data_IF_362129870697
#
_entry.id   IF_362129870697
#
_cell.length_a   1.000
_cell.length_b   1.000
_cell.length_c   1.000
_cell.angle_alpha   90.00
_cell.angle_beta   90.00
_cell.angle_gamma   90.00
#
_symmetry.space_group_name_H-M   'P 1'
#
loop_
_entity.id
_entity.type
_entity.pdbx_description
1 polymer ?
#
# COMPACT_ATOMS: atom_id res chain seq x y z
N UNK A 1 37.10 -3.63 -16.86
CA UNK A 1 37.59 -4.59 -15.41
C UNK A 1 37.29 -4.50 -13.96
N UNK A 2 36.16 -5.13 -14.00
CA UNK A 2 36.17 -5.50 -12.45
C UNK A 2 34.77 -4.77 -11.52
N UNK A 3 33.97 -4.73 -11.54
CA UNK A 3 33.08 -5.15 -10.10
C UNK A 3 31.79 -5.85 -10.74
N UNK A 4 31.65 -7.55 -10.79
CA UNK A 4 31.47 -8.39 -9.47
C UNK A 4 30.05 -8.50 -9.88
N UNK A 5 29.53 -10.01 -10.08
CA UNK A 5 28.47 -10.57 -9.74
C UNK A 5 27.37 -10.54 -9.63
N UNK A 6 26.34 -10.75 -10.76
CA UNK A 6 26.09 -11.64 -11.61
C UNK A 6 25.89 -12.95 -10.00
N UNK A 7 24.62 -13.24 -9.77
CA UNK A 7 24.33 -13.93 -8.38
C UNK A 7 24.15 -12.95 -6.88
N UNK A 8 23.07 -12.69 -7.05
CA UNK A 8 22.19 -12.48 -5.67
C UNK A 8 20.75 -12.66 -5.88
N UNK A 9 20.16 -13.51 -6.17
CA UNK A 9 18.70 -14.30 -5.88
C UNK A 9 18.08 -13.27 -4.93
N UNK A 10 16.77 -13.46 -4.90
CA UNK A 10 15.60 -12.95 -4.36
C UNK A 10 15.62 -11.82 -3.02
N UNK A 11 16.21 -10.81 -3.45
CA UNK A 11 15.94 -9.65 -2.35
C UNK A 11 16.00 -7.97 -3.09
N UNK A 12 14.79 -7.49 -2.38
CA UNK A 12 15.39 -6.47 -3.52
C UNK A 12 15.70 -5.45 -2.48
N UNK A 13 16.64 -4.72 -3.17
CA UNK A 13 17.58 -3.70 -2.29
C UNK A 13 16.65 -2.59 -2.21
N UNK A 14 17.02 -1.53 -0.89
CA UNK A 14 16.76 -0.27 -0.29
C UNK A 14 15.88 0.06 -1.23
N UNK A 15 16.51 0.24 -2.49
CA UNK A 15 16.15 1.43 -3.65
C UNK A 15 15.04 1.09 -3.65
N UNK A 16 15.02 -0.27 -4.48
CA UNK A 16 13.93 -0.94 -5.11
C UNK A 16 12.73 -0.62 -3.84
N UNK A 17 12.95 -0.86 -3.09
CA UNK A 17 11.62 -0.78 -1.78
C UNK A 17 11.61 0.48 -1.78
N UNK A 18 12.09 1.71 -2.09
CA UNK A 18 11.68 2.92 -1.95
C UNK A 18 10.79 3.31 -3.36
N UNK A 19 11.38 2.85 -4.38
CA UNK A 19 10.90 3.03 -6.07
C UNK A 19 9.44 2.44 -5.97
N UNK A 20 9.30 1.67 -5.38
CA UNK A 20 8.48 0.56 -5.09
C UNK A 20 7.04 1.06 -4.80
N UNK A 21 7.45 1.92 -3.53
CA UNK A 21 6.59 2.85 -2.46
C UNK A 21 5.80 3.61 -2.99
N UNK A 22 6.88 4.41 -3.66
CA UNK A 22 6.54 5.64 -4.71
C UNK A 22 5.10 5.51 -5.67
N UNK A 23 5.49 4.04 -6.39
CA UNK A 23 4.77 3.30 -7.32
C UNK A 23 3.90 3.12 -7.10
N UNK A 24 3.80 2.52 -5.96
CA UNK A 24 2.07 2.00 -4.86
C UNK A 24 1.22 3.13 -5.02
N UNK A 25 2.44 4.17 -4.47
CA UNK A 25 1.44 5.55 -3.98
C UNK A 25 0.60 6.31 -5.05
N UNK A 26 1.37 6.39 -6.25
CA UNK A 26 0.76 6.78 -7.67
C UNK A 26 0.02 5.70 -8.13
N UNK A 27 -0.17 4.54 -8.26
CA UNK A 27 -1.10 3.40 -8.60
C UNK A 27 -2.29 3.27 -7.55
N UNK A 28 -1.86 3.89 -6.69
CA UNK A 28 -3.18 3.70 -5.69
C UNK A 28 -4.25 4.79 -5.91
N UNK A 29 -3.46 6.39 -6.23
CA UNK A 29 -4.27 7.39 -6.77
C UNK A 29 -4.60 7.50 -7.87
N UNK A 30 -4.05 6.68 -8.88
CA UNK A 30 -5.04 6.39 -10.14
C UNK A 30 -6.50 5.06 -9.88
N UNK A 31 -6.00 4.59 -9.45
CA UNK A 31 -7.05 3.49 -9.09
C UNK A 31 -8.58 4.14 -8.45
N UNK A 32 -7.76 4.76 -7.60
CA UNK A 32 -8.74 5.69 -6.06
C UNK A 32 -10.04 6.75 -7.15
N UNK A 33 -9.18 7.58 -7.88
CA UNK A 33 -9.48 8.30 -9.18
C UNK A 33 -10.19 7.27 -10.03
N UNK A 34 -10.06 6.19 -10.74
CA UNK A 34 -10.80 6.15 -11.24
C UNK A 34 -12.33 5.07 -10.95
N UNK A 35 -11.78 4.65 -9.45
CA UNK A 35 -13.02 4.19 -8.66
C UNK A 35 -14.22 5.00 -8.51
N UNK A 36 -13.87 6.74 -8.20
CA UNK A 36 -14.43 7.83 -8.24
C UNK A 36 -14.80 8.24 -9.81
N UNK A 37 -14.70 7.82 -11.12
CA UNK A 37 -15.42 8.03 -12.01
C UNK A 37 -15.96 6.77 -12.52
N UNK A 38 -15.82 5.87 -12.10
CA UNK A 38 -16.38 4.66 -12.44
C UNK A 38 -18.11 4.71 -11.49
N UNK A 39 -18.11 5.29 -10.39
CA UNK A 39 -19.13 5.83 -9.52
C UNK A 39 -19.68 7.26 -9.75
N UNK A 40 -19.53 7.44 -11.56
CA UNK A 40 -20.29 8.90 -11.18
C UNK A 40 -21.45 8.46 -12.96
N UNK A 41 -22.17 7.41 -11.41
CA UNK A 41 -23.59 7.40 -12.45
C UNK A 41 -24.56 8.18 -11.22
N UNK A 42 -23.81 8.52 -9.99
CA UNK A 42 -24.86 9.15 -9.24
C UNK A 42 -24.56 9.98 -8.35
N UNK A 43 -24.23 11.40 -8.84
CA UNK A 43 -24.51 12.51 -7.85
C UNK A 43 -25.16 12.81 -6.63
N UNK A 44 -23.79 12.34 -5.12
CA UNK A 44 -23.61 13.07 -4.01
C UNK A 44 -22.20 13.09 -3.31
N UNK A 45 -22.14 14.19 -3.14
CA UNK A 45 -21.15 14.44 -1.98
C UNK A 45 -21.35 13.85 -0.81
N UNK A 46 -20.66 12.54 -0.96
CA UNK A 46 -20.97 11.59 0.30
C UNK A 46 -19.46 12.04 1.53
N UNK A 47 -19.88 12.48 2.66
CA UNK A 47 -19.16 12.87 3.41
C UNK A 47 -18.70 11.92 3.83
N UNK A 48 -18.03 11.13 3.28
CA UNK A 48 -16.82 9.75 4.23
C UNK A 48 -16.04 10.78 5.55
N UNK A 49 -16.76 10.70 6.18
CA UNK A 49 -16.73 11.06 7.42
C UNK A 49 -15.21 12.09 8.25
N UNK A 50 -15.75 13.50 7.98
CA UNK A 50 -14.93 14.23 8.88
C UNK A 50 -14.79 13.86 10.61
N UNK A 51 -14.88 12.41 11.05
CA UNK A 51 -14.91 11.89 12.08
C UNK A 51 -13.36 11.08 12.35
N UNK A 52 -13.16 10.83 11.41
CA UNK A 52 -11.76 10.73 11.45
C UNK A 52 -10.28 11.07 11.34
N UNK A 53 -10.39 12.47 10.92
CA UNK A 53 -9.53 13.74 10.69
C UNK A 53 -8.20 13.39 11.82
N UNK A 54 -8.61 13.04 12.92
CA UNK A 54 -7.19 13.02 13.57
C UNK A 54 -6.29 12.32 14.06
N UNK A 55 -6.73 10.67 13.74
CA UNK A 55 -5.98 9.73 13.72
C UNK A 55 -5.44 9.29 11.65
N UNK A 56 -6.62 9.48 10.94
CA UNK A 56 -6.13 9.98 9.65
C UNK A 56 -6.06 11.09 8.85
N UNK A 57 -5.84 12.35 9.90
CA UNK A 57 -4.98 13.32 9.45
C UNK A 57 -3.76 13.04 9.13
N UNK A 58 -2.87 11.43 9.72
CA UNK A 58 -1.62 10.92 9.10
C UNK A 58 -1.63 10.50 7.86
N UNK A 59 -3.21 10.25 6.91
CA UNK A 59 -2.92 9.62 5.89
C UNK A 59 -3.51 9.78 4.78
N UNK A 60 -2.50 9.61 3.50
CA UNK A 60 -3.56 10.44 2.26
C UNK A 60 -4.81 9.20 1.93
N UNK A 61 -5.83 10.40 1.62
CA UNK A 61 -7.11 9.49 1.38
C UNK A 61 -6.85 8.09 0.38
N UNK A 62 -6.19 8.18 -0.70
CA UNK A 62 -6.14 7.46 -1.70
C UNK A 62 -5.29 5.99 -0.92
N UNK A 63 -4.23 6.32 -0.05
CA UNK A 63 -4.04 5.12 0.48
C UNK A 63 -4.57 4.43 1.48
N UNK A 64 -5.54 5.11 2.12
CA UNK A 64 -6.53 4.70 3.12
C UNK A 64 -8.00 4.02 2.79
N UNK A 65 -8.11 4.62 0.92
CA UNK A 65 -9.03 4.06 0.22
C UNK A 65 -8.71 2.41 -0.35
N UNK A 66 -7.17 2.43 -0.42
CA UNK A 66 -6.75 0.97 -0.70
C UNK A 66 -6.83 0.32 0.17
N UNK A 67 -6.48 0.79 1.24
CA UNK A 67 -6.17 -0.06 2.44
C UNK A 67 -7.82 -0.93 2.73
N UNK A 68 -8.37 0.08 2.55
CA UNK A 68 -9.83 -0.49 2.90
C UNK A 68 -10.99 -1.40 1.76
N UNK A 69 -9.44 -1.39 0.61
CA UNK A 69 -10.21 -2.27 -0.75
C UNK A 69 -9.53 -3.59 -0.55
N UNK A 70 -8.16 -3.57 0.11
CA UNK A 70 -7.41 -4.98 0.48
C UNK A 70 -7.64 -5.58 1.51
N UNK A 71 -8.46 -4.91 2.93
CA UNK A 71 -8.82 -5.34 4.17
C UNK A 71 -10.52 -6.14 3.80
N UNK A 72 -10.69 -7.13 3.41
CA UNK A 72 -11.42 -7.78 2.81
C UNK A 72 -11.97 -8.61 4.54
N UNK A 73 -11.77 -8.59 5.66
CA UNK A 73 -11.93 -9.30 6.46
C UNK A 73 -12.57 -8.12 7.58
N UNK A 74 -12.15 -6.59 7.30
CA UNK A 74 -12.53 -5.95 7.75
C UNK A 74 -11.53 -5.77 9.15
N UNK A 75 -10.76 -6.10 9.38
CA UNK A 75 -10.06 -6.44 11.16
C UNK A 75 -9.11 -5.06 11.39
N UNK A 76 -8.78 -4.03 9.82
CA UNK A 76 -7.76 -3.21 10.21
C UNK A 76 -6.28 -3.50 9.97
N UNK A 77 -6.19 -4.74 10.22
CA UNK A 77 -4.85 -5.42 9.01
C UNK A 77 -4.76 -5.58 8.13
N UNK A 78 -3.90 -5.82 6.53
CA UNK A 78 -3.48 -6.12 6.35
C UNK A 78 -3.04 -7.64 5.92
N UNK A 79 -3.14 -8.51 6.43
CA UNK A 79 -2.38 -10.07 5.97
C UNK A 79 -1.69 -10.36 4.92
N UNK A 80 -0.81 -11.31 4.65
CA UNK A 80 0.02 -11.51 3.86
C UNK A 80 -0.86 -11.77 2.19
N UNK A 81 -1.65 -12.61 2.58
CA UNK A 81 -2.98 -12.75 1.41
C UNK A 81 -3.50 -11.90 0.89
N UNK A 82 -4.16 -10.89 2.09
CA UNK A 82 -5.02 -9.66 1.33
C UNK A 82 -3.81 -8.73 0.40
N UNK A 83 -2.69 -8.91 0.97
CA UNK A 83 -1.59 -8.05 0.36
C UNK A 83 -1.23 -8.52 -1.17
N UNK A 84 -1.40 -9.83 -1.19
CA UNK A 84 -1.33 -10.26 -2.28
C UNK A 84 -2.38 -10.36 -3.40
N UNK A 85 -3.88 -10.08 -3.16
CA UNK A 85 -4.96 -9.50 -3.63
C UNK A 85 -4.48 -8.42 -3.88
N UNK A 86 -3.95 -7.69 -4.22
CA UNK A 86 -3.28 -6.84 -4.89
C UNK A 86 -2.70 -7.22 -6.01
N UNK A 87 -3.02 -7.43 -7.06
CA UNK A 87 -2.84 -8.29 -8.41
C UNK A 87 -1.68 -8.08 -8.68
N UNK A 88 -0.55 -7.61 -8.38
CA UNK A 88 1.36 -7.15 -8.32
C UNK A 88 2.00 -8.07 -8.58
N UNK A 89 1.59 -9.65 -9.07
CA UNK A 89 2.09 -10.47 -9.68
C UNK A 89 3.60 -10.30 -10.44
N UNK A 90 3.22 -9.77 -11.49
CA UNK A 90 4.68 -9.55 -11.61
C UNK A 90 5.51 -8.56 -11.17
N UNK A 91 5.63 -8.09 -9.49
CA UNK A 91 6.13 -7.42 -8.95
C UNK A 91 6.14 -7.64 -7.62
N UNK A 92 5.79 -9.18 -7.25
CA UNK A 92 5.97 -9.72 -6.28
C UNK A 92 6.95 -9.94 -5.85
N UNK A 93 8.44 -10.05 -6.03
CA UNK A 93 9.81 -10.31 -5.87
C UNK A 93 10.41 -8.89 -4.41
N UNK A 94 9.40 -7.92 -4.90
CA UNK A 94 9.83 -6.78 -3.60
C UNK A 94 8.66 -5.99 -3.12
N UNK A 95 7.53 -6.79 -3.21
CA UNK A 95 6.48 -6.39 -2.53
C UNK A 95 6.33 -7.42 -0.97
N UNK A 96 7.02 -8.58 -0.56
CA UNK A 96 6.67 -8.98 0.17
C UNK A 96 8.06 -8.03 1.30
N UNK A 97 9.36 -8.28 0.97
CA UNK A 97 10.19 -7.50 1.41
C UNK A 97 10.00 -6.29 1.85
N UNK A 98 9.08 -5.29 0.99
CA UNK A 98 8.41 -4.10 1.27
C UNK A 98 7.55 -4.30 2.37
N UNK A 99 6.40 -4.55 2.32
CA UNK A 99 5.60 -4.95 3.32
C UNK A 99 5.93 -5.21 4.95
N UNK A 100 7.50 -6.20 4.92
CA UNK A 100 8.24 -6.57 5.77
C UNK A 100 9.05 -4.86 6.58
N UNK A 101 9.29 -4.52 5.90
CA UNK A 101 9.72 -2.99 5.87
C UNK A 101 9.00 -1.85 6.38
N UNK A 102 7.65 -2.06 6.47
CA UNK A 102 6.60 -1.30 6.89
C UNK A 102 5.84 -1.92 8.16
N UNK A 103 5.86 -3.52 8.37
CA UNK A 103 5.89 -3.88 9.79
C UNK A 103 6.66 -3.65 11.07
N UNK A 104 6.49 -2.48 11.26
CA UNK A 104 6.97 -2.15 12.21
C UNK A 104 7.33 -3.08 13.41
N UNK A 105 6.60 -3.42 13.87
CA UNK A 105 5.71 -4.71 14.88
C UNK A 105 6.45 -6.35 14.44
N UNK A 106 6.87 -6.58 13.33
CA UNK A 106 7.06 -7.81 12.69
C UNK A 106 6.11 -9.02 13.10
N UNK A 107 5.10 -8.71 13.04
CA UNK A 107 4.19 -9.90 13.68
C UNK A 107 3.43 -10.52 12.25
N UNK A 108 3.71 -9.64 10.95
CA UNK A 108 3.53 -10.21 9.91
C UNK A 108 2.22 -9.66 8.98
N UNK A 109 1.82 -9.01 10.10
CA UNK A 109 0.85 -7.68 9.26
C UNK A 109 0.77 -6.54 9.52
N UNK A 110 0.36 -5.68 8.57
CA UNK A 110 0.63 -4.34 8.55
C UNK A 110 -0.89 -3.46 8.72
N UNK A 111 -0.69 -3.29 10.08
CA UNK A 111 -1.95 -2.44 10.79
C UNK A 111 -2.03 -0.92 9.82
N UNK A 112 -3.44 -0.41 9.90
CA UNK A 112 -3.77 0.72 9.78
C UNK A 112 -2.82 1.95 9.46
N UNK A 113 -2.17 1.90 10.79
CA UNK A 113 -1.35 3.01 11.16
C UNK A 113 0.43 2.95 10.14
N UNK A 114 0.88 1.50 10.63
CA UNK A 114 2.29 1.21 9.86
C UNK A 114 2.26 1.50 8.54
N UNK A 115 0.60 1.26 7.46
CA UNK A 115 0.17 1.62 6.81
C UNK A 115 0.89 3.07 6.20
N UNK A 116 -0.24 3.73 6.57
CA UNK A 116 -0.07 5.43 6.54
C UNK A 116 1.44 5.80 7.11
N UNK A 117 1.82 5.29 8.29
CA UNK A 117 3.14 5.66 7.84
C UNK A 117 4.14 5.53 6.84
N UNK A 118 4.49 4.30 6.62
CA UNK A 118 4.97 3.75 5.38
C UNK A 118 4.59 4.41 4.05
N UNK A 119 3.71 4.95 4.04
CA UNK A 119 3.56 5.68 3.09
C UNK A 119 3.66 7.20 2.99
N UNK A 120 4.25 7.44 4.19
CA UNK A 120 4.33 9.26 4.65
C UNK A 120 5.63 9.18 4.73
N UNK A 121 6.52 8.68 4.72
CA UNK A 121 7.73 8.92 4.41
C UNK A 121 8.31 8.74 3.11
#
# INVERSE_FOLDING_TARGET
>A
PTSATDLKQETCTGQDLADLGDRLRDWFQLLHENAKQNSSGNVGPNPVNALDKNLVASCKDSIGWMFSKLDTNSDLFLDQAELAAINLDKYEICIRPFFNSCDTYKDGRVSTAEWCFCFWR
#
